data_IF_249921819108
#
_entry.id   IF_249921819108
#
_cell.length_a   1.000
_cell.length_b   1.000
_cell.length_c   1.000
_cell.angle_alpha   90.00
_cell.angle_beta   90.00
_cell.angle_gamma   90.00
#
_symmetry.space_group_name_H-M   'P 1'
#
loop_
_entity.id
_entity.type
_entity.pdbx_description
1 polymer ?
#
# COMPACT_ATOMS: atom_id res chain seq x y z
N UNK A 1 -1.58 -32.84 -0.20
CA UNK A 1 -2.62 -32.08 -1.03
C UNK A 1 -2.07 -30.93 -1.65
N UNK A 2 -1.04 -31.46 -2.61
CA UNK A 2 0.20 -30.17 -3.30
C UNK A 2 -0.76 -29.22 -3.86
N UNK A 3 -0.97 -28.20 -3.25
CA UNK A 3 -1.76 -27.09 -4.02
C UNK A 3 -1.17 -26.55 -5.42
N UNK A 4 -1.97 -26.53 -6.70
CA UNK A 4 -1.48 -26.33 -7.54
C UNK A 4 -0.70 -25.11 -8.01
N UNK A 5 0.34 -24.97 -8.66
CA UNK A 5 0.79 -23.83 -9.18
C UNK A 5 0.10 -23.41 -9.85
N UNK A 6 -1.08 -22.20 -9.35
CA UNK A 6 -1.71 -20.98 -10.72
C UNK A 6 -0.08 -20.70 -11.47
N UNK A 7 -0.29 -20.51 -12.59
CA UNK A 7 0.96 -19.91 -13.98
C UNK A 7 0.65 -18.57 -13.89
N UNK A 8 -0.32 -17.65 -13.01
CA UNK A 8 -0.39 -16.39 -12.62
C UNK A 8 -0.17 -16.13 -11.26
N UNK A 9 0.89 -16.68 -10.82
CA UNK A 9 1.01 -16.32 -9.19
C UNK A 9 2.58 -15.92 -9.38
N UNK A 10 2.88 -14.55 -9.17
CA UNK A 10 4.59 -14.41 -8.88
C UNK A 10 5.54 -14.87 -8.17
N UNK A 11 6.17 -15.97 -8.60
CA UNK A 11 7.23 -16.32 -7.55
C UNK A 11 6.71 -17.74 -6.64
N UNK A 12 5.59 -18.20 -7.17
CA UNK A 12 4.66 -19.03 -6.59
C UNK A 12 3.93 -18.09 -4.77
N UNK A 13 4.10 -17.18 -5.09
CA UNK A 13 2.99 -16.41 -4.16
C UNK A 13 1.78 -16.28 -4.74
N UNK A 14 0.69 -17.12 -4.08
CA UNK A 14 -0.28 -17.11 -4.60
C UNK A 14 -1.49 -15.82 -4.53
N UNK A 15 -0.81 -14.90 -3.57
CA UNK A 15 -1.25 -13.36 -3.87
C UNK A 15 -0.55 -12.17 -4.39
N UNK A 16 0.12 -12.77 -4.85
CA UNK A 16 0.81 -12.15 -5.85
C UNK A 16 0.53 -12.50 -7.53
N UNK A 17 0.21 -11.06 -7.97
CA UNK A 17 -0.20 -11.39 -9.49
C UNK A 17 1.34 -11.48 -9.92
N UNK A 18 1.43 -12.00 -11.10
CA UNK A 18 2.45 -12.30 -11.95
C UNK A 18 2.75 -11.00 -12.84
N UNK A 19 3.81 -10.33 -13.38
CA UNK A 19 4.14 -9.75 -14.53
C UNK A 19 3.40 -9.61 -15.49
N UNK A 20 2.57 -8.73 -15.84
CA UNK A 20 2.56 -8.76 -17.58
C UNK A 20 1.34 -9.71 -17.45
N UNK A 21 0.44 -9.97 -16.41
CA UNK A 21 -0.66 -10.48 -17.41
C UNK A 21 -1.69 -10.11 -17.53
N UNK A 22 -2.44 -10.21 -18.55
CA UNK A 22 -3.48 -9.32 -19.05
C UNK A 22 -4.73 -9.59 -18.00
N UNK A 23 -5.58 -8.69 -17.67
CA UNK A 23 -6.54 -8.48 -17.03
C UNK A 23 -7.46 -7.44 -17.50
N UNK A 24 -8.58 -8.69 -17.90
CA UNK A 24 -9.60 -7.79 -18.09
C UNK A 24 -10.63 -7.03 -17.05
N UNK A 25 -10.82 -5.71 -17.30
CA UNK A 25 -11.23 -4.75 -16.20
C UNK A 25 -13.33 -4.75 -16.61
N UNK A 26 -13.83 -5.06 -15.58
CA UNK A 26 -14.87 -4.77 -15.71
C UNK A 26 -15.51 -2.88 -15.44
N UNK A 27 -16.29 -2.59 -16.14
CA UNK A 27 -16.82 -1.04 -16.04
C UNK A 27 -16.37 -0.49 -14.12
N UNK A 28 -17.05 -1.45 -13.45
CA UNK A 28 -16.97 -0.95 -11.97
C UNK A 28 -15.37 -1.05 -11.39
N UNK A 29 -14.64 -1.88 -12.11
CA UNK A 29 -13.21 -2.20 -11.39
C UNK A 29 -12.85 -0.63 -12.26
N UNK A 30 -12.43 -0.36 -13.28
CA UNK A 30 -12.15 0.94 -13.63
C UNK A 30 -12.73 2.33 -12.99
N UNK A 31 -13.92 2.11 -12.78
CA UNK A 31 -14.47 3.67 -11.57
C UNK A 31 -13.60 3.28 -10.32
N UNK A 32 -13.69 2.19 -10.25
CA UNK A 32 -13.28 2.35 -8.22
C UNK A 32 -11.70 2.61 -8.84
N UNK A 33 -10.66 1.83 -9.72
CA UNK A 33 -9.49 2.12 -10.31
C UNK A 33 -9.60 3.62 -9.87
N UNK A 34 -10.36 4.10 -11.06
CA UNK A 34 -9.99 5.89 -11.06
C UNK A 34 -10.17 6.71 -9.54
N UNK A 35 -11.10 6.15 -9.01
CA UNK A 35 -11.62 6.73 -7.51
C UNK A 35 -10.19 6.70 -6.57
N UNK A 36 -9.65 5.38 -6.40
CA UNK A 36 -8.73 4.98 -5.58
C UNK A 36 -7.41 6.09 -6.18
N UNK A 37 -7.33 5.90 -7.37
CA UNK A 37 -6.49 6.92 -8.17
C UNK A 37 -6.37 8.65 -7.62
N UNK A 38 -7.45 9.27 -7.49
CA UNK A 38 -8.00 10.59 -7.16
C UNK A 38 -8.04 11.19 -5.54
N UNK A 39 -8.59 9.49 -4.71
CA UNK A 39 -8.79 9.90 -3.58
C UNK A 39 -7.17 9.17 -2.42
N UNK A 40 -5.95 9.06 -2.23
CA UNK A 40 -5.38 8.65 -0.94
C UNK A 40 -6.27 7.86 0.00
N UNK A 41 -7.35 8.79 0.54
CA UNK A 41 -7.35 8.19 1.79
C UNK A 41 -8.75 7.63 1.31
N UNK A 42 -9.81 7.62 0.29
CA UNK A 42 -10.11 6.21 0.40
C UNK A 42 -9.60 5.08 0.11
N UNK A 43 -8.77 5.24 -0.83
CA UNK A 43 -7.74 3.91 -1.09
C UNK A 43 -7.39 3.36 0.19
N UNK A 44 -6.72 4.02 1.19
CA UNK A 44 -6.04 3.33 2.41
C UNK A 44 -7.02 2.67 3.54
N UNK A 45 -8.46 3.46 3.52
CA UNK A 45 -9.34 3.06 4.48
C UNK A 45 -9.61 1.81 3.65
N UNK A 46 -10.53 1.69 2.74
CA UNK A 46 -11.14 0.69 1.71
C UNK A 46 -10.25 -0.45 1.54
N UNK A 47 -8.63 -0.28 0.98
CA UNK A 47 -7.98 -1.60 0.37
C UNK A 47 -6.72 -2.27 1.68
N UNK A 48 -6.17 -0.84 2.19
CA UNK A 48 -5.03 -0.70 2.99
C UNK A 48 -5.68 -1.98 4.48
N UNK A 49 -4.51 -3.00 4.67
CA UNK A 49 -4.45 -4.11 5.95
C UNK A 49 -3.40 -4.15 6.27
N UNK A 50 -3.19 -3.65 7.77
CA UNK A 50 -2.41 -3.72 8.97
C UNK A 50 -1.91 -4.63 9.82
N UNK A 51 -1.35 -5.00 10.28
CA UNK A 51 -0.79 -5.94 11.14
C UNK A 51 -1.09 -5.56 12.25
N UNK A 52 -2.30 -5.76 13.79
CA UNK A 52 -2.36 -5.78 14.61
C UNK A 52 -2.19 -7.26 15.42
N UNK A 53 -1.56 -6.60 16.06
CA UNK A 53 -0.81 -7.59 17.60
C UNK A 53 -1.70 -8.66 17.59
N UNK A 54 -3.40 -7.75 18.15
CA UNK A 54 -4.41 -9.13 18.57
C UNK A 54 -5.13 -9.12 17.69
N UNK A 55 -5.35 -8.91 16.75
CA UNK A 55 -6.49 -9.09 15.81
C UNK A 55 -6.03 -10.00 14.39
N UNK A 56 -4.42 -9.41 14.21
CA UNK A 56 -3.97 -9.84 12.84
C UNK A 56 -3.84 -8.96 11.98
N UNK A 57 -4.30 -9.38 10.45
CA UNK A 57 -4.85 -8.62 9.46
C UNK A 57 -5.98 -8.11 9.66
N UNK A 58 -6.05 -6.95 9.82
CA UNK A 58 -7.18 -5.72 9.76
C UNK A 58 -7.36 -4.55 8.83
N UNK A 59 -8.52 -3.88 8.78
CA UNK A 59 -8.52 -2.62 7.72
C UNK A 59 -8.04 -1.71 8.47
N UNK A 60 -6.79 -0.64 7.82
CA UNK A 60 -6.58 0.32 8.59
C UNK A 60 -7.02 1.45 8.63
N UNK A 61 -7.29 2.12 9.65
CA UNK A 61 -8.30 3.36 9.86
C UNK A 61 -7.58 4.08 10.42
N UNK A 62 -7.50 5.13 9.38
CA UNK A 62 -6.39 6.56 10.14
C UNK A 62 -6.92 7.51 11.00
N UNK A 63 -6.20 7.54 12.09
CA UNK A 63 -6.56 8.59 13.34
C UNK A 63 -6.77 10.02 12.49
N UNK A 64 -7.60 11.18 12.77
CA UNK A 64 -7.79 12.37 12.19
C UNK A 64 -6.05 12.95 12.05
N UNK A 65 -5.47 12.78 12.78
CA UNK A 65 -3.90 13.50 12.55
C UNK A 65 -3.27 12.73 11.54
N UNK A 66 -3.63 11.30 11.41
CA UNK A 66 -3.05 10.57 9.98
C UNK A 66 -3.54 11.00 9.03
N UNK A 67 -4.75 11.40 9.02
CA UNK A 67 -5.50 11.46 8.03
C UNK A 67 -5.08 13.38 7.31
N UNK A 68 -5.04 14.31 8.13
CA UNK A 68 -4.36 15.20 7.91
C UNK A 68 -2.82 15.38 7.57
N UNK A 69 -2.04 14.32 8.00
CA UNK A 69 -0.66 13.87 7.09
C UNK A 69 -0.72 13.71 5.66
N UNK A 70 -1.40 11.81 5.87
CA UNK A 70 -1.50 12.31 4.02
C UNK A 70 -2.17 13.04 3.66
N UNK A 71 -3.05 13.96 3.87
CA UNK A 71 -3.70 15.16 3.11
C UNK A 71 -2.31 15.85 2.95
N UNK A 72 -1.16 16.46 3.45
CA UNK A 72 -0.12 17.31 3.58
C UNK A 72 0.57 16.67 2.71
N UNK A 73 0.83 15.68 2.63
CA UNK A 73 2.10 14.95 1.16
C UNK A 73 1.79 14.48 0.50
N UNK A 74 0.07 14.59 0.15
CA UNK A 74 -0.54 14.38 -0.90
C UNK A 74 -0.48 16.04 -1.83
N UNK A 75 -0.47 16.91 -0.68
CA UNK A 75 -1.03 18.07 -1.69
C UNK A 75 0.28 18.60 -1.85
N UNK A 76 1.23 18.48 -0.88
CA UNK A 76 2.73 19.25 -0.85
C UNK A 76 4.04 18.46 -1.64
N UNK A 77 4.90 19.05 -2.52
CA UNK A 77 5.92 18.50 -2.71
C UNK A 77 7.05 18.06 -1.86
N UNK A 78 7.16 19.16 -0.63
CA UNK A 78 8.06 18.83 0.24
C UNK A 78 7.47 18.79 1.73
N UNK A 79 7.08 17.64 3.21
CA UNK A 79 7.10 17.95 3.62
C UNK A 79 7.80 17.53 4.65
N UNK A 80 7.96 18.29 5.78
CA UNK A 80 8.97 17.88 7.30
C UNK A 80 7.88 17.84 8.43
N UNK A 81 7.98 16.43 8.91
CA UNK A 81 7.22 16.33 9.82
C UNK A 81 8.05 16.36 11.35
N UNK A 82 6.94 16.97 12.50
CA UNK A 82 7.86 16.62 13.77
C UNK A 82 6.84 15.98 14.25
N UNK A 83 7.11 14.43 14.65
CA UNK A 83 5.63 13.67 15.30
C UNK A 83 6.21 12.90 16.65
N UNK A 84 5.19 13.04 17.44
CA UNK A 84 5.51 11.84 18.75
C UNK A 84 6.04 10.49 18.52
N UNK A 85 6.76 9.51 19.42
CA UNK A 85 6.83 8.23 19.68
C UNK A 85 5.61 7.56 19.48
N UNK A 86 5.40 6.35 18.90
CA UNK A 86 4.68 5.21 19.11
C UNK A 86 3.38 5.62 17.99
N UNK A 87 3.11 6.73 17.50
CA UNK A 87 1.97 7.43 17.56
C UNK A 87 1.51 6.47 15.82
N UNK A 88 2.07 5.22 14.76
CA UNK A 88 2.20 4.67 14.47
C UNK A 88 2.19 5.84 12.81
N UNK A 89 2.74 6.70 12.81
CA UNK A 89 2.93 7.41 11.54
C UNK A 89 4.01 6.23 10.78
N UNK A 90 4.86 5.69 10.88
CA UNK A 90 5.40 4.76 9.62
C UNK A 90 4.48 4.30 9.17
N UNK A 91 3.56 3.62 9.62
CA UNK A 91 2.54 2.66 8.69
C UNK A 91 1.62 3.37 7.65
N UNK A 92 1.11 4.94 8.31
CA UNK A 92 0.48 6.16 7.40
C UNK A 92 1.73 6.30 6.54
N UNK A 93 2.51 7.03 6.85
CA UNK A 93 3.38 6.97 5.39
C UNK A 93 3.63 5.93 4.55
N UNK A 94 4.17 4.80 5.05
CA UNK A 94 3.98 3.32 4.14
C UNK A 94 2.91 3.41 3.16
N UNK A 95 1.30 2.99 3.81
CA UNK A 95 0.24 3.46 3.39
C UNK A 95 0.43 4.30 2.31
N UNK A 96 0.52 5.54 2.37
CA UNK A 96 0.44 6.63 0.83
C UNK A 96 1.56 6.10 -0.13
N UNK A 97 2.79 5.79 0.37
CA UNK A 97 3.80 5.46 -0.53
C UNK A 97 3.25 4.23 -1.76
N UNK A 98 2.52 3.27 -0.91
CA UNK A 98 2.26 2.30 -1.78
C UNK A 98 1.47 2.73 -2.93
N UNK A 99 0.26 3.76 -2.38
CA UNK A 99 -0.63 4.67 -3.08
C UNK A 99 0.09 5.26 -4.24
N UNK A 100 1.05 5.81 -3.89
CA UNK A 100 1.73 6.45 -4.45
C UNK A 100 2.39 5.57 -5.96
N UNK A 101 3.09 4.40 -5.65
CA UNK A 101 3.91 3.82 -6.45
C UNK A 101 3.03 3.12 -7.25
N UNK A 102 1.66 2.52 -6.68
CA UNK A 102 0.64 1.93 -7.64
C UNK A 102 -0.25 2.88 -8.64
N UNK A 103 -0.39 3.92 -8.20
CA UNK A 103 -1.03 5.30 -9.45
C UNK A 103 -0.10 6.26 -9.85
N UNK A 104 1.27 5.96 -9.85
CA UNK A 104 1.93 6.53 -10.70
C UNK A 104 3.01 5.89 -11.64
N UNK A 105 2.61 5.77 -12.56
CA UNK A 105 3.64 5.35 -13.35
C UNK A 105 4.85 5.63 -13.53
N UNK A 106 6.11 5.06 -13.96
CA UNK A 106 7.83 5.23 -14.00
C UNK A 106 8.16 6.33 -12.85
N UNK A 107 7.86 6.16 -11.35
CA UNK A 107 8.25 6.51 -10.58
C UNK A 107 9.02 5.91 -9.84
N UNK A 108 10.57 6.29 -9.34
CA UNK A 108 11.58 5.74 -8.60
C UNK A 108 10.79 6.01 -7.09
N UNK A 109 10.84 5.58 -6.27
CA UNK A 109 10.25 5.85 -4.41
C UNK A 109 11.80 5.12 -3.73
N UNK A 110 12.10 5.81 -2.44
CA UNK A 110 13.42 5.13 -1.42
C UNK A 110 12.42 5.73 -0.39
N UNK A 111 13.25 4.61 0.31
CA UNK A 111 13.10 4.54 2.15
C UNK A 111 14.72 4.99 2.67
N UNK A 112 14.71 5.88 3.23
CA UNK A 112 15.86 6.25 3.75
C UNK A 112 16.06 6.39 5.83
N UNK A 113 17.30 5.72 5.82
CA UNK A 113 16.72 5.61 7.18
C UNK A 113 18.26 5.39 7.68
N UNK A 114 18.64 5.80 9.19
CA UNK A 114 19.85 6.07 9.87
C UNK A 114 20.59 4.28 9.65
N UNK A 115 19.47 3.49 9.74
CA UNK A 115 19.83 1.88 9.91
C UNK A 115 19.39 1.47 8.62
N UNK A 116 20.02 0.44 7.65
CA UNK A 116 19.29 -0.06 6.66
C UNK A 116 18.59 -1.23 7.33
N UNK A 117 18.32 -2.07 8.38
CA UNK A 117 17.24 -2.57 8.75
C UNK A 117 15.97 -1.70 9.22
N UNK A 118 15.69 -0.81 9.22
CA UNK A 118 14.89 0.25 9.52
C UNK A 118 14.17 0.55 8.11
N UNK A 119 14.83 1.02 7.23
CA UNK A 119 14.17 0.77 6.25
C UNK A 119 14.28 -0.36 5.41
N UNK A 120 14.51 -1.31 5.60
CA UNK A 120 14.01 -2.74 4.69
C UNK A 120 12.50 -3.33 5.70
N UNK A 121 12.52 -2.84 7.10
CA UNK A 121 11.41 -3.18 7.85
C UNK A 121 10.04 -2.56 7.18
N UNK A 122 10.18 -1.23 7.01
CA UNK A 122 9.51 -0.45 6.47
C UNK A 122 9.07 -0.67 4.86
N UNK A 123 9.60 -1.24 4.15
CA UNK A 123 9.82 -1.84 2.83
C UNK A 123 9.06 -3.16 2.83
N UNK A 124 9.14 -4.29 3.70
CA UNK A 124 8.32 -5.02 4.38
C UNK A 124 7.02 -5.01 4.94
N UNK A 125 6.59 -3.87 5.39
CA UNK A 125 5.01 -3.57 5.69
C UNK A 125 4.54 -3.16 4.53
N UNK A 126 5.18 -2.27 4.03
CA UNK A 126 4.74 -2.12 2.77
C UNK A 126 4.46 -3.24 1.62
N UNK A 127 5.10 -4.26 1.29
CA UNK A 127 5.08 -5.34 0.26
C UNK A 127 3.88 -6.41 0.71
N UNK A 128 4.21 -5.85 1.82
CA UNK A 128 2.61 -6.87 3.27
C UNK A 128 1.26 -6.90 2.61
N UNK A 129 1.17 -5.03 2.59
CA UNK A 129 0.03 -4.37 2.31
C UNK A 129 -0.45 -4.38 0.54
N UNK A 130 0.51 -4.78 -0.01
CA UNK A 130 0.73 -4.80 -1.46
C UNK A 130 0.18 -6.12 -1.94
N UNK A 131 0.93 -7.52 -0.93
CA UNK A 131 0.08 -8.60 -0.99
C UNK A 131 -1.17 -8.96 -0.55
N UNK A 132 -2.24 -8.22 0.22
CA UNK A 132 -3.34 -8.43 0.56
C UNK A 132 -3.98 -7.20 -0.53
N UNK A 133 -3.87 -6.61 -1.49
CA UNK A 133 -4.83 -5.81 -2.67
C UNK A 133 -5.25 -6.79 -3.46
N UNK A 134 -6.65 -6.11 -3.53
CA UNK A 134 -7.39 -7.16 -4.76
C UNK A 134 -6.57 -7.51 -6.08
N UNK A 135 -6.30 -8.61 -6.93
CA UNK A 135 -5.39 -8.82 -8.23
C UNK A 135 -5.57 -7.90 -9.29
N UNK A 136 -6.93 -7.68 -9.14
CA UNK A 136 -7.10 -6.62 -10.28
C UNK A 136 -6.74 -5.00 -10.28
N UNK A 137 -6.49 -4.75 -8.83
CA UNK A 137 -5.50 -3.73 -8.40
C UNK A 137 -4.41 -3.32 -8.15
N UNK A 138 -3.29 -4.57 -8.61
CA UNK A 138 -2.19 -5.11 -8.38
C UNK A 138 -1.68 -5.12 -9.85
N UNK A 139 -0.36 -4.18 -9.89
CA UNK A 139 -0.25 -4.25 -11.44
C UNK A 139 1.12 -4.48 -11.56
#
# INVERSE_FOLDING_TARGET
MTKKHDAEAYLGNINLKAANVETEYTKEQIEEYAKCAADPMYFIETYINIVSLDEGLVPFKPYDYQKNMIETIHKDRFVIAKLPRQSGKSTTVVSYLLHYVLFNSSKNVAILANKQVTARELLGRLKLAYEHLPKWLQQ
#
